data_IF_856611516476
#
_entry.id   IF_856611516476
#
_cell.length_a   1.000
_cell.length_b   1.000
_cell.length_c   1.000
_cell.angle_alpha   90.00
_cell.angle_beta   90.00
_cell.angle_gamma   90.00
#
_symmetry.space_group_name_H-M   'P 1'
#
loop_
_entity.id
_entity.type
_entity.pdbx_description
1 polymer ?
#
# COMPACT_ATOMS: atom_id res chain seq x y z
N UNK A 1 14.65 8.90 -18.65
CA UNK A 1 14.71 9.47 -17.52
C UNK A 1 14.30 11.16 -17.39
N UNK A 2 13.21 11.71 -17.29
CA UNK A 2 12.56 12.95 -17.04
C UNK A 2 11.85 12.49 -15.97
N UNK A 3 12.72 13.66 -15.01
CA UNK A 3 12.26 14.39 -13.60
C UNK A 3 10.92 14.20 -13.40
N UNK A 4 9.63 13.64 -14.35
CA UNK A 4 8.11 13.85 -14.39
C UNK A 4 7.43 12.40 -13.55
N UNK A 5 8.45 11.81 -13.00
CA UNK A 5 8.05 10.11 -12.65
C UNK A 5 8.58 9.81 -11.32
N UNK A 6 8.03 9.72 -10.52
CA UNK A 6 8.43 9.33 -9.03
C UNK A 6 8.37 8.30 -8.79
N UNK A 7 9.20 7.17 -7.91
CA UNK A 7 8.86 6.07 -7.47
C UNK A 7 9.46 6.46 -6.26
N UNK A 8 8.26 5.29 -5.53
CA UNK A 8 7.94 4.89 -4.00
C UNK A 8 8.09 3.38 -3.39
N UNK A 9 9.32 3.79 -2.87
CA UNK A 9 9.76 2.21 -2.12
C UNK A 9 9.33 2.12 -0.46
N UNK A 10 8.43 0.82 0.01
CA UNK A 10 8.31 0.25 0.73
C UNK A 10 9.97 0.04 1.55
N UNK A 11 9.99 0.62 2.69
CA UNK A 11 10.87 0.49 4.31
C UNK A 11 10.39 -0.77 4.74
N UNK A 12 10.69 -2.18 4.81
CA UNK A 12 10.42 -3.24 5.79
C UNK A 12 11.27 -2.89 7.02
N UNK A 13 11.96 -2.02 7.42
CA UNK A 13 13.20 -2.36 8.22
C UNK A 13 13.27 -3.87 8.94
N UNK A 14 13.67 -4.85 7.93
CA UNK A 14 13.87 -5.93 8.70
C UNK A 14 12.71 -6.56 9.38
N UNK A 15 11.81 -5.88 9.44
CA UNK A 15 10.05 -6.20 9.97
C UNK A 15 10.07 -5.82 11.69
N UNK A 16 10.74 -5.08 12.00
CA UNK A 16 11.00 -4.81 13.72
C UNK A 16 9.96 -3.66 13.34
N UNK A 17 9.16 -4.08 14.71
CA UNK A 17 7.75 -3.26 15.44
C UNK A 17 8.16 -2.09 15.25
N UNK A 18 6.49 -1.34 14.47
CA UNK A 18 6.13 -0.19 14.40
C UNK A 18 7.61 0.44 13.84
N UNK A 19 8.33 -0.02 12.66
CA UNK A 19 9.24 0.92 12.39
C UNK A 19 9.29 1.27 10.93
N UNK A 20 8.23 0.69 9.84
CA UNK A 20 7.56 0.63 8.92
C UNK A 20 7.41 2.03 8.52
N UNK A 21 8.47 2.33 7.36
CA UNK A 21 8.05 3.39 6.35
C UNK A 21 7.56 3.43 4.77
N UNK A 22 7.74 4.64 4.22
CA UNK A 22 7.79 5.12 2.85
C UNK A 22 8.98 5.66 2.37
N UNK A 23 9.32 5.71 1.42
CA UNK A 23 10.02 6.99 0.94
C UNK A 23 9.77 6.88 -0.94
N UNK A 24 9.92 8.26 -1.03
CA UNK A 24 9.52 8.84 -2.73
C UNK A 24 10.95 9.07 -3.59
N UNK A 25 11.15 8.58 -4.27
CA UNK A 25 12.04 9.16 -4.54
C UNK A 25 11.90 9.76 -6.45
N UNK A 26 13.03 10.62 -7.41
CA UNK A 26 13.03 10.62 -8.58
C UNK A 26 13.47 10.12 -9.29
N UNK A 27 12.58 9.64 -10.04
CA UNK A 27 13.04 8.53 -11.50
C UNK A 27 14.58 8.91 -11.97
N UNK A 28 15.09 10.09 -11.77
CA UNK A 28 16.56 10.91 -12.03
C UNK A 28 17.78 9.84 -10.90
N UNK A 29 16.96 9.12 -10.12
CA UNK A 29 17.71 8.69 -8.93
C UNK A 29 18.52 9.58 -8.32
N UNK A 30 18.37 10.62 -8.39
CA UNK A 30 18.72 12.01 -7.55
C UNK A 30 19.02 11.65 -6.22
N UNK A 31 18.47 10.94 -5.43
CA UNK A 31 18.19 10.88 -4.18
C UNK A 31 16.30 10.44 -3.77
N UNK A 32 16.18 11.06 -2.84
CA UNK A 32 14.84 10.63 -2.06
C UNK A 32 14.12 12.28 -2.29
N UNK A 33 13.10 11.99 -2.62
CA UNK A 33 11.83 13.33 -2.52
C UNK A 33 11.75 14.30 -1.14
N UNK A 34 12.15 13.42 -0.26
CA UNK A 34 12.67 13.98 1.11
C UNK A 34 13.51 13.57 1.93
N UNK A 35 14.20 14.02 3.02
CA UNK A 35 15.60 14.27 3.96
C UNK A 35 15.39 12.67 4.80
N UNK A 36 13.97 12.72 5.10
CA UNK A 36 13.78 11.42 5.58
C UNK A 36 12.63 10.21 5.24
N UNK A 37 12.07 9.28 5.41
CA UNK A 37 11.75 8.20 5.26
C UNK A 37 9.89 8.83 5.91
N UNK A 38 8.39 8.71 5.50
CA UNK A 38 7.35 9.19 5.99
C UNK A 38 7.22 8.23 6.79
N UNK A 39 7.06 7.60 7.67
CA UNK A 39 6.68 6.89 9.07
C UNK A 39 4.93 6.02 8.90
N UNK A 40 4.77 4.95 8.93
CA UNK A 40 3.48 4.52 9.24
C UNK A 40 3.16 3.56 11.01
N UNK A 41 4.50 3.35 11.01
CA UNK A 41 4.75 3.10 12.27
C UNK A 41 4.12 1.39 12.66
N UNK A 42 3.75 1.14 11.44
CA UNK A 42 3.37 -0.31 11.38
C UNK A 42 4.50 -1.27 11.24
N UNK A 43 4.50 -2.57 10.83
CA UNK A 43 5.40 -3.66 10.99
C UNK A 43 5.79 -4.38 9.73
N UNK A 44 7.33 -4.12 9.07
CA UNK A 44 6.87 -5.48 7.65
C UNK A 44 5.99 -4.52 6.20
N UNK A 45 6.10 -3.37 6.42
CA UNK A 45 5.64 -3.07 5.46
C UNK A 45 6.30 -3.99 3.55
N UNK A 46 5.78 -4.03 3.24
CA UNK A 46 5.33 -5.00 1.75
C UNK A 46 5.32 -4.47 0.47
N UNK A 47 4.10 -4.44 0.27
CA UNK A 47 3.60 -4.04 -0.89
C UNK A 47 2.85 -3.04 -1.13
N UNK A 48 3.32 -2.05 -2.59
CA UNK A 48 2.62 -0.18 -2.51
C UNK A 48 1.84 -0.39 -3.96
N UNK A 49 0.66 0.18 -3.73
CA UNK A 49 0.00 0.57 -5.01
C UNK A 49 -0.64 2.19 -4.93
N UNK A 50 -0.53 3.24 -6.47
CA UNK A 50 -0.92 4.07 -5.98
C UNK A 50 -2.16 4.37 -7.22
N UNK A 51 -3.09 4.70 -6.32
CA UNK A 51 -4.57 5.29 -6.70
C UNK A 51 -4.61 6.63 -7.14
N UNK A 52 -4.62 7.23 -8.72
CA UNK A 52 -4.64 8.21 -9.14
C UNK A 52 -5.87 9.24 -9.63
N UNK A 53 -7.26 8.12 -9.30
CA UNK A 53 -8.22 8.49 -9.69
C UNK A 53 -9.15 8.74 -8.27
N UNK A 54 -9.81 10.03 -7.94
CA UNK A 54 -10.72 9.84 -6.72
C UNK A 54 -9.68 10.52 -5.69
N UNK A 55 -8.36 10.98 -5.93
CA UNK A 55 -7.86 11.76 -5.23
C UNK A 55 -6.40 11.08 -5.48
N UNK A 56 -4.86 11.37 -5.20
CA UNK A 56 -3.79 10.83 -5.43
C UNK A 56 -3.16 10.32 -3.97
N UNK A 57 -3.66 8.98 -4.13
CA UNK A 57 -3.37 8.21 -2.58
C UNK A 57 -2.50 7.04 -2.42
N UNK A 58 -1.14 6.51 -1.94
CA UNK A 58 -0.52 5.61 -2.02
C UNK A 58 -1.35 4.47 -0.94
N UNK A 59 -1.41 3.37 -1.16
CA UNK A 59 -1.87 2.11 -0.07
C UNK A 59 -0.19 1.12 0.17
N UNK A 60 -0.56 1.08 1.63
CA UNK A 60 0.37 0.10 1.78
C UNK A 60 0.28 -1.05 2.24
N UNK A 61 0.47 -2.03 2.54
CA UNK A 61 0.72 -3.71 3.17
C UNK A 61 1.20 -3.68 4.15
N UNK A 62 0.81 -4.06 5.21
CA UNK A 62 1.84 -4.39 6.29
C UNK A 62 2.08 -5.29 6.71
N UNK A 63 2.68 -6.46 6.32
CA UNK A 63 2.42 -7.45 6.48
C UNK A 63 2.28 -8.77 7.96
N UNK A 64 3.45 -7.42 8.81
CA UNK A 64 3.85 -7.85 10.48
C UNK A 64 2.44 -7.53 11.07
N UNK A 65 1.53 -6.06 10.92
CA UNK A 65 1.00 -6.03 11.05
C UNK A 65 -0.66 -6.13 10.55
N UNK A 66 -0.43 -6.97 10.03
CA UNK A 66 -2.16 -7.56 9.07
C UNK A 66 -3.13 -6.29 8.83
N UNK A 67 -2.42 -5.68 8.04
CA UNK A 67 -3.37 -4.16 8.14
C UNK A 67 -3.40 -3.46 6.90
N UNK A 68 -3.38 -2.02 6.28
CA UNK A 68 -3.28 -1.69 5.35
C UNK A 68 -3.35 0.25 5.66
N UNK A 69 -2.17 0.75 5.54
CA UNK A 69 -1.80 2.41 5.88
C UNK A 69 -2.15 2.99 4.73
N UNK A 70 -2.19 4.16 4.49
CA UNK A 70 -2.74 5.18 3.42
C UNK A 70 -1.84 6.25 3.53
N UNK A 71 -1.26 6.92 2.51
CA UNK A 71 -0.37 7.76 2.50
C UNK A 71 -1.37 9.04 1.27
N UNK A 72 -1.11 9.95 1.63
CA UNK A 72 -1.15 11.44 0.33
C UNK A 72 -0.12 11.36 -0.49
N UNK A 73 0.03 12.04 -1.67
CA UNK A 73 1.33 12.13 -2.33
C UNK A 73 0.70 13.61 -3.09
N UNK A 74 1.38 14.53 -2.54
CA UNK A 74 1.23 15.98 -3.66
C UNK A 74 1.67 15.73 -4.58
N UNK A 75 1.40 17.21 -5.30
CA UNK A 75 1.94 17.52 -6.90
C UNK A 75 3.63 16.99 -6.89
N UNK A 76 4.56 17.27 -6.21
CA UNK A 76 6.23 17.39 -5.87
C UNK A 76 6.30 16.05 -5.19
N UNK A 77 5.90 14.72 -5.36
CA UNK A 77 5.77 13.28 -4.93
C UNK A 77 6.37 13.19 -3.62
N UNK A 78 5.81 14.10 -2.38
CA UNK A 78 5.96 14.16 -1.21
C UNK A 78 4.60 13.41 -0.71
N UNK A 79 5.07 12.45 0.41
CA UNK A 79 4.73 11.83 1.17
C UNK A 79 4.11 12.26 2.25
N UNK A 80 2.50 11.90 2.93
CA UNK A 80 2.02 12.51 3.80
C UNK A 80 1.63 11.38 4.51
N UNK A 81 1.34 10.51 6.00
CA UNK A 81 0.58 9.99 6.24
C UNK A 81 -0.65 10.58 6.12
N UNK A 82 -1.79 9.59 6.14
CA UNK A 82 -3.15 10.00 5.83
C UNK A 82 -3.71 9.06 7.22
N UNK A 83 -3.78 7.79 7.23
CA UNK A 83 -4.08 6.50 8.03
C UNK A 83 -3.48 5.59 8.11
N UNK A 84 -2.83 5.91 9.60
CA UNK A 84 -1.90 4.36 10.25
C UNK A 84 -2.11 2.86 9.74
N UNK A 85 -3.56 2.86 9.59
CA UNK A 85 -4.30 2.10 9.49
C UNK A 85 -5.66 2.48 8.39
N UNK A 86 -5.32 2.34 7.79
CA UNK A 86 -6.60 2.47 6.92
C UNK A 86 -7.70 1.74 6.61
N UNK A 87 -7.55 0.46 6.51
CA UNK A 87 -8.06 -1.05 7.39
C UNK A 87 -7.31 -2.09 7.29
N UNK A 88 -8.30 -2.49 8.41
CA UNK A 88 -8.00 -3.73 8.99
C UNK A 88 -7.81 -5.04 7.45
N UNK A 89 -6.78 -6.06 7.58
CA UNK A 89 -7.05 -7.10 6.70
C UNK A 89 -6.91 -8.49 7.35
N UNK A 90 -7.00 -9.65 6.46
CA UNK A 90 -6.13 -11.17 7.00
C UNK A 90 -4.76 -11.29 7.45
N UNK A 91 -4.29 -12.40 7.14
CA UNK A 91 -3.08 -12.75 8.13
C UNK A 91 -2.46 -12.47 6.68
N UNK A 92 -0.83 -11.61 7.11
CA UNK A 92 0.16 -11.84 6.39
C UNK A 92 0.03 -11.03 4.79
N UNK A 93 -0.48 -10.22 4.34
CA UNK A 93 -1.18 -9.63 3.40
C UNK A 93 0.45 -8.74 2.82
N UNK A 94 0.50 -9.49 1.49
CA UNK A 94 1.73 -9.96 0.80
C UNK A 94 1.74 -9.06 -0.27
N UNK A 95 0.87 -9.16 -0.94
CA UNK A 95 0.49 -8.16 -2.50
C UNK A 95 -1.02 -7.36 -2.62
N UNK A 96 -1.06 -6.68 -2.89
CA UNK A 96 -2.28 -5.56 -3.74
C UNK A 96 -2.13 -5.41 -4.74
N UNK A 97 -3.90 -5.27 -5.10
CA UNK A 97 -3.92 -4.62 -6.32
C UNK A 97 -4.71 -3.43 -6.52
N UNK A 98 -5.05 -2.64 -7.57
CA UNK A 98 -6.15 -1.72 -7.49
C UNK A 98 -7.52 -2.56 -8.73
N UNK A 99 -8.38 -1.97 -8.52
CA UNK A 99 -9.60 -2.67 -9.82
C UNK A 99 -9.49 -1.34 -10.47
N UNK A 100 -9.69 -2.22 -12.05
CA UNK A 100 -9.58 -0.76 -13.30
C UNK A 100 -10.40 0.30 -13.46
N UNK A 101 -10.28 1.17 -14.52
CA UNK A 101 -11.08 2.16 -14.56
C UNK A 101 -10.76 3.45 -13.49
N UNK A 102 -12.01 3.33 -13.11
CA UNK A 102 -11.93 4.43 -11.81
C UNK A 102 -11.38 4.08 -10.34
N UNK A 103 -10.98 2.80 -10.69
CA UNK A 103 -9.86 2.37 -9.25
C UNK A 103 -10.49 2.58 -7.63
N UNK A 104 -11.91 2.17 -7.83
CA UNK A 104 -12.68 2.27 -6.58
C UNK A 104 -12.53 1.12 -5.62
N UNK A 105 -11.68 0.27 -6.17
CA UNK A 105 -11.67 -0.71 -5.44
C UNK A 105 -10.38 -1.32 -5.02
N UNK A 106 -9.77 -1.96 -3.97
CA UNK A 106 -8.47 -2.70 -3.33
C UNK A 106 -8.71 -3.45 -3.12
N UNK A 107 -8.06 -4.73 -3.78
CA UNK A 107 -7.76 -6.47 -3.19
C UNK A 107 -6.52 -6.43 -2.94
N UNK A 108 -6.69 -7.37 -1.66
CA UNK A 108 -4.83 -7.31 -1.15
C UNK A 108 -5.06 -9.27 -0.94
N UNK A 109 -4.20 -9.84 -1.28
CA UNK A 109 -3.93 -11.23 -0.99
C UNK A 109 -3.48 -11.51 0.57
N UNK A 110 -3.94 -12.18 1.30
CA UNK A 110 -3.25 -12.58 2.97
C UNK A 110 -2.61 -13.70 2.77
N UNK A 111 -1.77 -14.67 2.89
CA UNK A 111 -0.74 -15.42 2.42
C UNK A 111 -1.12 -16.38 3.75
N UNK A 112 -0.54 -15.82 4.89
CA UNK A 112 -1.32 -16.52 5.89
C UNK A 112 -2.42 -17.01 5.88
N UNK A 113 -3.63 -16.10 6.26
CA UNK A 113 -4.86 -16.71 5.94
C UNK A 113 -5.32 -17.58 5.19
N UNK A 114 -4.75 -17.11 3.52
CA UNK A 114 -4.97 -18.11 2.18
C UNK A 114 -6.56 -16.90 1.99
N UNK A 115 -6.77 -15.99 1.83
CA UNK A 115 -7.72 -14.99 1.51
C UNK A 115 -6.97 -13.98 0.48
N UNK A 116 -8.42 -13.62 0.03
CA UNK A 116 -8.09 -12.25 -0.72
C UNK A 116 -9.57 -11.12 -0.47
N UNK A 117 -8.92 -10.07 0.30
CA UNK A 117 -10.33 -9.62 0.86
C UNK A 117 -9.77 -7.95 -0.03
N UNK A 118 -11.41 -7.76 -0.08
CA UNK A 118 -11.74 -6.42 -1.11
C UNK A 118 -12.25 -5.04 -0.29
N UNK A 119 -11.86 -3.70 -0.83
CA UNK A 119 -12.13 -2.85 -0.29
C UNK A 119 -13.03 -2.00 -0.83
N UNK A 120 -13.47 -1.25 -0.54
CA UNK A 120 -14.41 0.35 -1.53
C UNK A 120 -12.97 1.62 -0.86
N UNK A 121 -12.71 1.96 -2.03
CA UNK A 121 -11.78 3.58 -1.65
C UNK A 121 -12.73 4.71 -1.24
N UNK A 122 -12.27 5.01 -0.06
CA UNK A 122 -13.45 6.22 0.37
C UNK A 122 -12.76 7.83 -0.25
N UNK A 123 -13.30 8.64 -0.45
CA UNK A 123 -12.58 9.90 -1.01
C UNK A 123 -11.35 10.75 -0.05
N UNK A 124 -11.21 10.32 1.20
CA UNK A 124 -10.23 10.70 2.37
C UNK A 124 -9.22 9.75 2.14
N UNK A 125 -9.08 8.77 1.62
CA UNK A 125 -7.84 7.77 1.34
C UNK A 125 -8.13 6.81 2.63
N UNK A 126 -9.68 6.40 3.15
CA UNK A 126 -9.63 5.63 4.15
C UNK A 126 -10.30 4.06 3.11
N UNK A 127 -10.15 2.83 4.14
CA UNK A 127 -10.87 1.77 2.82
C UNK A 127 -11.51 0.72 4.10
N UNK A 128 -13.19 0.89 3.34
CA UNK A 128 -14.54 -0.41 3.80
C UNK A 128 -13.87 -1.24 3.16
N UNK A 129 -13.81 -2.22 4.04
CA UNK A 129 -14.10 -4.07 3.74
C UNK A 129 -15.51 -4.11 3.22
N UNK A 130 -15.25 -5.02 1.60
CA UNK A 130 -16.37 -5.25 1.16
C UNK A 130 -16.93 -6.71 1.83
N UNK A 131 -15.62 -7.45 1.02
CA UNK A 131 -15.55 -8.53 1.02
C UNK A 131 -14.52 -9.81 1.00
N UNK A 132 -14.43 -11.44 1.35
CA UNK A 132 -13.29 -12.18 1.36
C UNK A 132 -13.50 -13.04 1.00
N UNK A 133 -12.67 -13.70 -0.05
CA UNK A 133 -13.22 -15.05 -0.69
C UNK A 133 -12.17 -15.84 0.84
N UNK A 134 -12.23 -17.35 0.75
CA UNK A 134 -11.00 -17.95 1.49
C UNK A 134 -10.68 -19.18 0.75
N UNK A 135 -9.82 -19.63 1.35
CA UNK A 135 -9.30 -21.05 0.42
C UNK A 135 -9.01 -20.77 -0.85
N UNK A 136 -7.85 -19.67 -0.95
CA UNK A 136 -7.24 -19.85 -1.69
C UNK A 136 -5.83 -21.41 -1.47
N UNK A 137 -5.43 -21.65 -3.38
CA UNK A 137 -4.25 -22.48 -3.22
C UNK A 137 -2.65 -22.25 -2.16
N UNK A 138 -2.79 -23.26 -1.24
CA UNK A 138 -1.68 -23.64 -0.65
C UNK A 138 -0.25 -22.58 -1.71
N UNK A 139 0.05 -21.48 -0.40
CA UNK A 139 1.08 -21.08 -0.95
C UNK A 139 1.37 -19.78 -2.31
N UNK A 140 -0.30 -19.54 -2.86
CA UNK A 140 -0.82 -18.52 -3.42
C UNK A 140 0.35 -16.80 -2.82
N UNK A 141 0.62 -16.10 -3.78
CA UNK A 141 1.66 -15.39 -3.37
C UNK A 141 1.34 -14.05 -4.28
N UNK A 142 0.82 -13.43 -5.73
CA UNK A 142 0.58 -12.56 -6.37
C UNK A 142 -0.48 -12.54 -6.65
N UNK A 143 -1.04 -11.55 -6.80
CA UNK A 143 -2.41 -10.76 -7.48
C UNK A 143 -2.46 -10.15 -8.52
N UNK A 144 -2.98 -10.17 -9.54
CA UNK A 144 -3.12 -9.41 -10.65
C UNK A 144 -4.65 -8.62 -10.55
N UNK A 145 -5.08 -7.37 -11.49
CA UNK A 145 -6.43 -7.71 -12.13
C UNK A 145 -6.37 -6.85 -13.24
N UNK A 146 -6.90 -6.57 -14.24
CA UNK A 146 -7.04 -6.22 -15.42
C UNK A 146 -8.31 -5.53 -16.08
#
# INVERSE_FOLDING_TARGET
FNNNTNLVVSNAEGGEENKSSVTSYYDGLNGPVADRPEKNRQTAACWLVIAKKQGNYLYVTNTGSNNISSYSINENGMLTLTYAIAATSGAEPTDMVLSGGDQEYVYNINSGSQTITGFSREADGNLTKISQINNLPLYAAGLAAY
#
